data_IF_511742038881
#
_entry.id   IF_511742038881
#
_cell.length_a   1.000
_cell.length_b   1.000
_cell.length_c   1.000
_cell.angle_alpha   90.00
_cell.angle_beta   90.00
_cell.angle_gamma   90.00
#
_symmetry.space_group_name_H-M   'P 1'
#
loop_
_entity.id
_entity.type
_entity.pdbx_description
1 polymer ?
#
# COMPACT_ATOMS: atom_id res chain seq x y z
N UNK A 1 -80.35 18.61 41.35
CA UNK A 1 -80.10 19.29 40.33
C UNK A 1 -78.25 18.88 40.11
N UNK A 2 -78.15 18.51 39.87
CA UNK A 2 -76.14 17.77 39.63
C UNK A 2 -75.89 17.59 38.50
N UNK A 3 -75.29 18.69 37.71
CA UNK A 3 -74.66 18.67 36.82
C UNK A 3 -73.44 17.77 36.58
N UNK A 4 -73.49 16.76 35.02
CA UNK A 4 -72.92 15.66 34.88
C UNK A 4 -71.69 15.95 34.27
N UNK A 5 -70.22 16.21 35.04
CA UNK A 5 -69.32 16.99 34.11
C UNK A 5 -68.57 15.74 33.47
N UNK A 6 -68.47 16.22 31.94
CA UNK A 6 -68.04 14.80 30.80
C UNK A 6 -66.54 15.53 30.72
N UNK A 7 -65.80 14.46 31.41
CA UNK A 7 -64.22 14.37 30.97
C UNK A 7 -64.40 13.84 29.60
N UNK A 8 -63.59 15.13 28.41
CA UNK A 8 -63.24 14.46 27.44
C UNK A 8 -61.98 13.97 27.41
N UNK A 9 -61.55 12.64 27.13
CA UNK A 9 -60.58 12.00 26.92
C UNK A 9 -59.67 12.54 25.77
N UNK A 10 -58.74 12.89 25.73
CA UNK A 10 -58.27 13.17 24.39
C UNK A 10 -57.10 12.19 23.98
N UNK A 11 -56.89 11.07 23.57
CA UNK A 11 -56.13 10.45 22.52
C UNK A 11 -55.02 10.99 22.63
N UNK A 12 -53.57 10.74 23.52
CA UNK A 12 -52.40 11.49 22.79
C UNK A 12 -51.99 10.36 21.89
N UNK A 13 -51.92 10.63 20.69
CA UNK A 13 -51.29 9.59 19.61
C UNK A 13 -49.65 10.37 19.48
N UNK A 14 -49.20 9.02 20.19
CA UNK A 14 -47.50 9.35 19.92
C UNK A 14 -47.43 8.27 18.83
N UNK A 15 -46.83 9.59 17.98
CA UNK A 15 -45.96 9.37 16.76
C UNK A 15 -45.21 9.13 16.85
N UNK A 16 -44.08 8.27 17.09
CA UNK A 16 -42.96 7.24 17.25
C UNK A 16 -42.25 8.03 15.99
N UNK A 17 -41.74 8.91 15.83
CA UNK A 17 -40.66 9.25 14.83
C UNK A 17 -39.08 8.28 15.04
N UNK A 18 -39.50 7.34 14.19
CA UNK A 18 -38.20 6.55 13.42
C UNK A 18 -37.60 7.49 12.90
N UNK A 19 -36.32 7.98 13.43
CA UNK A 19 -35.25 8.31 13.18
C UNK A 19 -34.45 6.91 12.45
N UNK A 20 -34.80 6.33 11.38
CA UNK A 20 -33.83 5.69 10.22
C UNK A 20 -32.62 6.50 9.87
N UNK A 21 -31.80 6.50 10.71
CA UNK A 21 -30.35 7.07 11.35
C UNK A 21 -29.88 6.23 9.85
N UNK A 22 -29.73 6.42 8.20
CA UNK A 22 -29.11 6.09 7.13
C UNK A 22 -27.46 6.52 7.69
N UNK A 23 -27.02 5.27 8.17
CA UNK A 23 -25.56 5.61 8.36
C UNK A 23 -24.92 5.39 6.93
N UNK A 24 -24.78 6.79 5.65
CA UNK A 24 -24.27 6.60 5.11
C UNK A 24 -22.95 6.27 5.14
N UNK A 25 -22.39 4.79 5.17
CA UNK A 25 -20.91 4.37 4.62
C UNK A 25 -20.87 5.18 3.65
N UNK A 26 -19.40 6.35 3.83
CA UNK A 26 -18.98 7.62 2.91
C UNK A 26 -17.75 5.98 2.40
N UNK A 27 -17.85 6.06 0.84
CA UNK A 27 -16.76 5.58 0.09
C UNK A 27 -16.01 5.69 0.88
N UNK A 28 -14.74 4.69 1.17
CA UNK A 28 -13.67 5.20 1.64
C UNK A 28 -13.24 5.27 0.64
N UNK A 29 -12.19 6.52 0.87
CA UNK A 29 -11.44 7.17 -0.32
C UNK A 29 -10.44 6.34 -0.15
N UNK A 30 -9.92 5.68 -1.20
CA UNK A 30 -8.60 5.15 -1.11
C UNK A 30 -7.65 6.32 -1.85
N UNK A 31 -6.54 6.17 -0.50
CA UNK A 31 -5.16 6.89 -0.86
C UNK A 31 -4.85 6.21 -2.49
N UNK A 32 -3.75 6.84 -3.23
CA UNK A 32 -2.75 6.10 -4.34
C UNK A 32 -2.04 5.57 -3.98
N UNK A 33 -1.52 5.55 -3.45
CA UNK A 33 -1.14 3.52 -2.54
C UNK A 33 -2.35 2.41 -2.69
N UNK A 34 -3.41 2.24 -2.32
CA UNK A 34 -4.35 1.42 -2.02
C UNK A 34 -5.04 1.15 -3.31
N UNK A 35 -4.74 2.65 -4.12
CA UNK A 35 -5.23 2.20 -5.40
C UNK A 35 -4.48 1.31 -6.67
N UNK A 36 -3.33 1.35 -5.98
CA UNK A 36 -2.36 0.75 -7.03
C UNK A 36 -1.77 -0.22 -6.46
N UNK A 37 -1.91 -0.70 -5.11
CA UNK A 37 -1.73 -2.37 -4.47
C UNK A 37 -2.91 -3.17 -5.01
N UNK A 38 -4.25 -2.62 -5.02
CA UNK A 38 -5.33 -3.48 -5.26
C UNK A 38 -5.27 -3.68 -7.05
N UNK A 39 -4.68 -2.79 -7.91
CA UNK A 39 -4.77 -2.75 -9.00
C UNK A 39 -3.29 -3.88 -8.96
N UNK A 40 -2.40 -4.24 -8.47
CA UNK A 40 -1.44 -4.87 -8.51
C UNK A 40 -1.58 -6.26 -8.41
N UNK A 41 -2.45 -6.82 -7.26
CA UNK A 41 -2.75 -7.47 -6.55
C UNK A 41 -3.70 -8.00 -7.36
N UNK A 42 -4.74 -7.67 -8.23
CA UNK A 42 -5.68 -7.84 -9.02
C UNK A 42 -5.05 -8.69 -10.02
N UNK A 43 -4.24 -8.38 -10.35
CA UNK A 43 -3.34 -8.57 -11.89
C UNK A 43 -2.73 -10.68 -11.65
N UNK A 44 -2.86 -10.39 -10.26
CA UNK A 44 -2.55 -12.27 -9.81
C UNK A 44 -1.12 -12.49 -10.74
N UNK A 45 -0.28 -11.53 -10.83
CA UNK A 45 1.05 -11.97 -11.57
C UNK A 45 1.96 -12.23 -10.06
N UNK A 46 2.45 -13.50 -10.41
CA UNK A 46 3.44 -14.28 -9.22
C UNK A 46 4.74 -14.54 -9.97
N UNK A 47 5.01 -14.93 -11.21
CA UNK A 47 5.95 -14.61 -11.95
C UNK A 47 6.53 -13.95 -13.01
N UNK A 48 7.44 -13.30 -12.98
CA UNK A 48 8.52 -12.05 -13.68
C UNK A 48 9.82 -11.75 -13.02
N UNK A 49 10.02 -10.79 -14.21
CA UNK A 49 11.39 -10.22 -13.97
C UNK A 49 11.35 -9.02 -13.75
N UNK A 50 12.39 -8.64 -12.92
CA UNK A 50 12.75 -6.91 -12.99
C UNK A 50 14.01 -6.82 -12.77
N UNK A 51 13.89 -5.33 -13.09
CA UNK A 51 15.36 -4.06 -13.27
C UNK A 51 15.30 -3.67 -11.71
N UNK A 52 16.17 -4.07 -10.73
CA UNK A 52 15.74 -3.13 -9.30
C UNK A 52 17.14 -2.15 -8.94
N UNK A 53 17.14 -1.39 -8.64
CA UNK A 53 17.97 -0.29 -8.12
C UNK A 53 17.58 0.19 -6.95
N UNK A 54 18.53 -0.01 -5.56
CA UNK A 54 18.58 0.79 -4.59
C UNK A 54 18.89 2.11 -4.29
N UNK A 55 18.58 3.17 -3.44
CA UNK A 55 19.65 4.16 -3.39
C UNK A 55 19.27 4.51 -1.96
N UNK A 56 20.17 5.03 -1.23
CA UNK A 56 20.42 4.74 -0.08
C UNK A 56 22.02 6.01 0.14
N UNK A 57 21.74 6.55 1.39
CA UNK A 57 23.35 7.04 2.19
C UNK A 57 24.24 6.16 2.57
N UNK A 58 24.34 4.57 1.66
CA UNK A 58 24.68 3.23 2.31
C UNK A 58 25.56 3.25 1.14
N UNK A 59 26.38 1.54 1.13
CA UNK A 59 27.31 1.19 0.06
C UNK A 59 26.51 1.35 -1.81
N UNK A 60 27.10 1.93 -2.50
CA UNK A 60 25.90 2.22 -3.90
C UNK A 60 25.85 0.48 -4.75
N UNK A 61 24.43 0.73 -5.26
CA UNK A 61 24.30 -0.91 -5.14
C UNK A 61 24.32 -0.20 -6.69
N UNK A 62 24.68 -1.23 -7.78
CA UNK A 62 24.25 -1.26 -9.20
C UNK A 62 23.03 -1.74 -9.22
N UNK A 63 22.46 -1.38 -10.46
CA UNK A 63 20.90 -2.15 -10.84
C UNK A 63 20.70 -3.76 -11.12
N UNK A 64 20.22 -4.93 -10.14
CA UNK A 64 20.06 -6.19 -10.63
C UNK A 64 19.08 -6.11 -11.30
N UNK A 65 19.68 -7.71 -12.19
CA UNK A 65 17.86 -8.14 -12.69
C UNK A 65 17.65 -9.47 -12.15
N UNK A 66 16.29 -9.00 -10.93
CA UNK A 66 15.56 -10.02 -10.65
C UNK A 66 14.67 -10.98 -11.12
N UNK A 67 15.11 -12.23 -11.18
CA UNK A 67 13.75 -13.32 -11.47
C UNK A 67 12.95 -13.86 -10.52
N UNK A 68 11.84 -13.38 -10.60
CA UNK A 68 10.30 -13.97 -9.39
C UNK A 68 10.21 -15.02 -10.14
N UNK A 69 10.08 -15.89 -9.43
CA UNK A 69 8.77 -17.52 -9.78
C UNK A 69 8.03 -17.89 -8.45
N UNK A 70 6.56 -17.61 -8.79
CA UNK A 70 5.83 -17.92 -7.30
C UNK A 70 6.39 -16.89 -6.57
N UNK A 71 6.18 -16.03 -6.51
CA UNK A 71 6.17 -14.60 -5.49
C UNK A 71 7.49 -15.21 -4.47
N UNK A 72 8.65 -15.07 -5.13
CA UNK A 72 10.22 -15.56 -4.43
C UNK A 72 11.18 -15.46 -5.72
N UNK A 73 12.17 -14.90 -4.92
CA UNK A 73 13.45 -14.54 -5.75
C UNK A 73 13.82 -15.63 -6.05
N UNK A 74 14.71 -16.40 -7.47
CA UNK A 74 14.78 -17.34 -7.68
C UNK A 74 16.56 -16.98 -8.46
N UNK A 75 16.45 -15.95 -8.99
CA UNK A 75 17.86 -15.46 -9.84
C UNK A 75 18.28 -14.24 -9.70
N UNK A 76 18.88 -14.15 -9.24
CA UNK A 76 19.96 -12.47 -9.34
C UNK A 76 20.98 -11.95 -10.58
N UNK A 77 20.61 -11.39 -11.71
CA UNK A 77 21.73 -11.68 -13.04
C UNK A 77 22.25 -12.49 -13.55
N UNK A 78 20.70 -13.62 -13.82
CA UNK A 78 20.92 -14.79 -14.46
C UNK A 78 21.75 -16.23 -13.53
N UNK A 79 21.56 -15.41 -12.27
CA UNK A 79 22.43 -16.81 -11.30
C UNK A 79 21.39 -17.26 -10.07
N UNK A 80 21.22 -18.43 -9.91
CA UNK A 80 20.27 -19.19 -8.80
C UNK A 80 21.05 -18.53 -7.16
N UNK A 81 20.08 -18.08 -6.42
CA UNK A 81 20.54 -17.45 -5.37
C UNK A 81 20.16 -18.14 -4.49
N UNK A 82 20.82 -18.42 -3.11
CA UNK A 82 20.32 -19.42 -2.11
C UNK A 82 19.62 -17.98 -0.92
N UNK A 83 19.06 -18.49 -0.03
CA UNK A 83 18.29 -18.00 0.73
C UNK A 83 19.61 -17.21 1.39
N UNK A 84 20.84 -17.54 1.92
CA UNK A 84 22.16 -16.98 2.40
C UNK A 84 22.59 -16.11 1.68
N UNK A 85 22.76 -16.01 0.66
CA UNK A 85 22.80 -14.89 -0.46
C UNK A 85 21.98 -14.02 -0.08
N UNK A 86 20.64 -14.32 -0.49
CA UNK A 86 19.47 -12.84 -0.21
C UNK A 86 19.86 -12.29 1.07
N UNK A 87 20.32 -13.13 2.39
CA UNK A 87 20.29 -12.22 3.25
C UNK A 87 21.73 -11.46 3.40
N UNK A 88 23.16 -11.99 2.96
CA UNK A 88 23.72 -11.23 3.36
C UNK A 88 24.50 -10.56 2.23
N UNK A 89 24.64 -10.91 0.93
CA UNK A 89 24.82 -10.49 -0.55
C UNK A 89 24.03 -9.14 -1.15
N UNK A 90 22.36 -9.86 -0.74
CA UNK A 90 21.53 -9.08 -1.38
C UNK A 90 20.34 -8.55 -0.83
N UNK A 91 20.71 -8.29 0.34
CA UNK A 91 19.80 -7.79 1.05
C UNK A 91 18.75 -7.06 1.02
N UNK A 92 19.15 -5.94 -0.02
CA UNK A 92 18.07 -5.08 -0.73
C UNK A 92 17.36 -5.31 -1.55
N UNK A 93 17.69 -6.22 -2.57
CA UNK A 93 16.53 -7.75 -2.90
C UNK A 93 15.36 -7.49 -2.76
N UNK A 94 14.49 -7.04 -4.23
CA UNK A 94 12.97 -7.17 -3.28
C UNK A 94 11.75 -7.74 -4.34
N UNK A 95 11.21 -8.42 -4.08
CA UNK A 95 9.66 -8.64 -4.92
C UNK A 95 9.30 -7.62 -4.64
N UNK A 96 7.97 -7.32 -5.88
CA UNK A 96 7.35 -6.26 -5.90
C UNK A 96 6.24 -6.06 -4.68
N UNK A 97 5.90 -7.33 -4.24
CA UNK A 97 5.26 -7.25 -2.98
C UNK A 97 5.81 -6.70 -1.48
N UNK A 98 6.98 -7.08 -1.81
CA UNK A 98 7.90 -7.05 -0.55
C UNK A 98 7.91 -5.45 -0.98
N UNK A 99 8.09 -4.91 -2.00
CA UNK A 99 8.30 -3.11 -1.97
C UNK A 99 7.02 -2.53 -1.57
N UNK A 100 5.59 -3.15 -1.68
CA UNK A 100 4.27 -3.03 -1.32
C UNK A 100 4.30 -2.82 0.28
N UNK A 101 4.85 -3.71 1.03
CA UNK A 101 5.34 -3.98 2.51
C UNK A 101 6.37 -2.13 2.91
N UNK A 102 7.34 -2.69 1.97
CA UNK A 102 7.97 -1.49 2.48
C UNK A 102 7.69 -0.19 2.43
N UNK A 103 6.93 0.19 1.50
CA UNK A 103 6.12 1.67 1.49
C UNK A 103 5.31 1.58 2.71
N UNK A 104 4.31 0.31 2.84
CA UNK A 104 3.51 0.36 4.17
C UNK A 104 3.95 0.77 4.77
N UNK A 105 5.03 0.41 5.36
CA UNK A 105 6.05 0.30 6.47
C UNK A 105 6.51 1.66 6.79
N UNK A 106 6.84 2.66 6.18
CA UNK A 106 7.68 3.90 5.89
C UNK A 106 6.33 4.96 5.44
N UNK A 107 5.50 4.85 5.33
CA UNK A 107 4.23 6.01 5.06
C UNK A 107 4.02 5.91 6.52
N UNK A 108 3.92 4.81 7.60
CA UNK A 108 3.35 4.39 8.77
C UNK A 108 4.02 5.36 9.88
N UNK A 109 5.63 5.89 9.34
CA UNK A 109 6.60 6.37 10.56
C UNK A 109 6.40 7.52 9.76
N UNK A 110 5.40 8.08 8.94
CA UNK A 110 4.89 9.53 9.02
C UNK A 110 6.27 10.73 8.50
N UNK A 111 6.81 10.22 7.38
CA UNK A 111 8.13 10.12 6.59
C UNK A 111 8.13 12.21 6.34
N UNK A 112 8.93 12.78 6.49
CA UNK A 112 9.10 14.14 5.94
C UNK A 112 8.99 14.41 4.81
N UNK A 113 9.18 13.42 4.37
CA UNK A 113 8.99 13.98 2.67
C UNK A 113 8.96 12.29 1.91
N UNK A 114 8.38 11.90 1.33
CA UNK A 114 8.22 11.17 0.25
C UNK A 114 7.57 11.47 -1.46
N UNK A 115 7.93 10.30 -2.16
CA UNK A 115 7.63 10.47 -3.61
C UNK A 115 7.15 9.01 -3.72
N UNK A 116 6.44 8.58 -4.92
CA UNK A 116 5.80 7.35 -5.09
C UNK A 116 5.34 7.38 -6.19
N UNK A 117 5.73 7.03 -7.38
CA UNK A 117 5.11 6.58 -8.90
C UNK A 117 4.74 4.69 -9.27
N UNK A 118 3.55 4.95 -9.02
CA UNK A 118 3.49 3.60 -10.17
C UNK A 118 3.24 3.45 -11.28
N UNK A 119 3.05 2.02 -11.42
CA UNK A 119 2.97 2.10 -13.26
C UNK A 119 1.49 2.27 -13.48
N UNK A 120 1.22 2.62 -14.69
CA UNK A 120 0.19 3.10 -15.11
C UNK A 120 -1.13 1.85 -15.52
N UNK A 121 -0.14 0.49 -15.84
CA UNK A 121 -1.03 -0.64 -16.40
C UNK A 121 -0.98 -1.94 -15.90
N UNK A 122 0.39 -1.55 -14.55
CA UNK A 122 0.30 -2.96 -13.78
C UNK A 122 -0.18 -2.69 -12.24
N UNK A 123 0.24 -0.86 -11.70
CA UNK A 123 -0.14 -0.63 -10.73
C UNK A 123 1.30 -0.44 -9.42
N UNK A 124 2.55 -1.46 -9.60
CA UNK A 124 3.86 -1.78 -9.38
C UNK A 124 4.69 -0.31 -8.74
N UNK A 125 5.45 -0.31 -8.04
CA UNK A 125 5.58 0.70 -7.59
C UNK A 125 6.90 1.11 -8.54
N UNK A 126 6.96 2.17 -9.84
CA UNK A 126 8.45 2.45 -10.45
C UNK A 126 9.49 2.95 -9.96
N UNK A 127 8.97 4.15 -8.92
CA UNK A 127 9.67 4.74 -7.77
C UNK A 127 9.38 5.06 -6.71
N UNK A 128 10.21 4.72 -5.60
CA UNK A 128 9.49 5.03 -3.91
C UNK A 128 10.98 5.97 -3.86
N UNK A 129 10.70 6.79 -2.64
CA UNK A 129 11.60 7.57 -2.12
C UNK A 129 11.18 7.96 -1.10
N UNK A 130 12.08 8.12 0.22
CA UNK A 130 11.49 8.77 1.33
C UNK A 130 12.81 8.74 2.26
N UNK A 131 13.09 10.53 2.58
CA UNK A 131 13.19 10.71 3.44
C UNK A 131 12.82 10.88 4.47
N UNK A 132 13.21 10.18 6.12
CA UNK A 132 12.77 10.81 7.32
C UNK A 132 12.97 11.33 7.84
N UNK A 133 13.72 12.06 8.27
CA UNK A 133 13.90 13.75 8.93
C UNK A 133 14.85 14.74 8.33
N UNK A 134 14.01 15.94 7.99
CA UNK A 134 14.45 16.95 7.16
C UNK A 134 15.97 17.38 7.90
N UNK A 135 16.47 16.67 8.73
CA UNK A 135 18.34 17.65 9.27
C UNK A 135 18.84 16.28 9.51
N UNK A 136 18.84 15.17 8.69
CA UNK A 136 19.35 13.67 8.75
C UNK A 136 19.70 13.67 7.33
N UNK A 137 20.78 13.71 7.01
CA UNK A 137 21.63 13.33 5.25
C UNK A 137 21.53 11.98 4.88
N UNK A 138 21.13 11.24 5.99
CA UNK A 138 21.76 9.95 5.50
C UNK A 138 20.85 9.13 6.12
N UNK A 139 19.17 9.83 6.34
CA UNK A 139 17.92 8.53 6.08
C UNK A 139 17.13 8.34 5.23
N UNK A 140 17.69 9.12 3.75
CA UNK A 140 17.38 8.75 2.48
C UNK A 140 17.17 7.02 2.18
N UNK A 141 16.04 6.57 1.81
CA UNK A 141 15.90 5.33 1.04
C UNK A 141 14.90 5.64 0.14
N UNK A 142 15.45 4.43 -0.80
CA UNK A 142 14.49 4.09 -2.17
C UNK A 142 14.53 2.98 -2.94
N UNK A 143 14.02 2.62 -3.66
CA UNK A 143 14.03 2.00 -5.01
C UNK A 143 13.39 2.59 -6.19
N UNK A 144 14.23 1.98 -7.21
CA UNK A 144 13.52 2.26 -8.91
C UNK A 144 13.76 0.86 -9.65
N UNK A 145 12.40 0.59 -10.33
CA UNK A 145 12.22 -0.31 -11.22
C UNK A 145 12.44 0.29 -12.41
N UNK A 146 13.54 -0.39 -13.01
CA UNK A 146 13.57 0.43 -14.58
C UNK A 146 13.09 -0.55 -15.64
N UNK A 147 12.87 -1.87 -15.65
CA UNK A 147 12.02 -3.38 -16.40
C UNK A 147 11.43 -3.82 -15.31
N UNK A 148 10.34 -4.48 -16.30
CA UNK A 148 9.43 -5.31 -15.97
C UNK A 148 8.56 -5.62 -16.74
N UNK A 149 9.43 -7.33 -17.12
CA UNK A 149 8.69 -8.06 -18.08
C UNK A 149 7.80 -9.12 -17.45
N UNK A 150 6.59 -9.86 -17.94
CA UNK A 150 5.76 -10.73 -17.67
C UNK A 150 6.88 -11.85 -18.22
N UNK A 151 7.13 -13.19 -17.09
CA UNK A 151 7.47 -14.97 -18.05
C UNK A 151 7.15 -15.63 -18.75
#
# INVERSE_FOLDING_TARGET
>A
MQQLIMKKFIPILFISLLFYSCNSIDPIELNEFQINLNKWESKNINSYIITLKMSCFCIPTDPIDIKIENNKIKEINNSTVTSEQLNNEYWYAKTIDELFIFIDENIKEEPFEQVLEFNETHGFPEYIYFNREEMLVDEEIGYTISSFNID
#
